data_IF_027905531727
#
_entry.id   IF_027905531727
#
_cell.length_a   1.000
_cell.length_b   1.000
_cell.length_c   1.000
_cell.angle_alpha   90.00
_cell.angle_beta   90.00
_cell.angle_gamma   90.00
#
_symmetry.space_group_name_H-M   'P 1'
#
loop_
_entity.id
_entity.type
_entity.pdbx_description
1 polymer ?
#
# COMPACT_ATOMS: atom_id res chain seq x y z
N UNK A 1 -14.79 10.89 -59.25
CA UNK A 1 -13.74 10.26 -58.86
C UNK A 1 -13.64 11.35 -57.79
N UNK A 2 -14.39 11.62 -56.57
CA UNK A 2 -14.54 12.36 -55.21
C UNK A 2 -15.35 11.88 -54.12
N UNK A 3 -15.72 10.54 -53.66
CA UNK A 3 -16.41 9.91 -52.79
C UNK A 3 -14.52 8.90 -52.36
N UNK A 4 -14.18 8.91 -51.91
CA UNK A 4 -12.86 7.74 -50.87
C UNK A 4 -12.14 8.91 -50.30
N UNK A 5 -12.26 9.93 -50.17
CA UNK A 5 -11.09 10.72 -48.77
C UNK A 5 -11.93 10.16 -47.75
N UNK A 6 -13.19 10.66 -47.57
CA UNK A 6 -13.80 10.73 -46.32
C UNK A 6 -13.91 9.25 -45.31
N UNK A 7 -13.82 8.57 -46.17
CA UNK A 7 -13.56 7.01 -45.20
C UNK A 7 -11.72 7.15 -44.58
N UNK A 8 -11.24 7.36 -44.73
CA UNK A 8 -9.34 6.96 -44.12
C UNK A 8 -9.18 8.25 -42.96
N UNK A 9 -10.17 8.90 -43.10
CA UNK A 9 -9.88 10.07 -42.07
C UNK A 9 -10.79 9.52 -40.57
N UNK A 10 -11.57 8.70 -40.95
CA UNK A 10 -12.20 7.88 -39.56
C UNK A 10 -11.66 6.82 -38.89
N UNK A 11 -10.29 6.50 -39.63
CA UNK A 11 -9.73 4.99 -39.08
C UNK A 11 -8.52 5.85 -38.32
N UNK A 12 -7.87 6.67 -38.64
CA UNK A 12 -7.08 7.53 -37.84
C UNK A 12 -7.30 8.19 -36.63
N UNK A 13 -8.54 8.24 -36.30
CA UNK A 13 -8.80 8.91 -35.17
C UNK A 13 -9.32 7.62 -33.98
N UNK A 14 -9.40 6.88 -34.49
CA UNK A 14 -9.99 5.17 -33.49
C UNK A 14 -8.85 4.69 -32.63
N UNK A 15 -7.55 5.28 -33.42
CA UNK A 15 -6.42 4.53 -32.84
C UNK A 15 -5.80 5.37 -31.82
N UNK A 16 -6.01 6.79 -32.10
CA UNK A 16 -5.35 7.43 -30.95
C UNK A 16 -6.29 7.71 -29.46
N UNK A 17 -7.00 7.26 -29.58
CA UNK A 17 -8.07 6.74 -27.97
C UNK A 17 -7.43 5.79 -27.48
N UNK A 18 -6.43 4.96 -27.53
CA UNK A 18 -6.13 3.72 -26.68
C UNK A 18 -5.05 4.59 -26.59
N UNK A 19 -5.34 6.04 -25.41
CA UNK A 19 -3.98 5.80 -24.51
C UNK A 19 -4.38 4.69 -23.77
N UNK A 20 -3.65 3.97 -23.89
CA UNK A 20 -2.95 3.01 -23.15
C UNK A 20 -2.52 4.35 -21.67
N UNK A 21 -2.98 4.52 -21.85
CA UNK A 21 -2.30 5.30 -19.79
C UNK A 21 -2.39 4.07 -19.24
N UNK A 22 -0.53 3.39 -19.20
CA UNK A 22 -0.55 2.65 -17.96
C UNK A 22 -0.59 4.03 -17.31
N UNK A 23 -1.49 3.52 -16.70
CA UNK A 23 -2.54 4.32 -15.10
C UNK A 23 -1.01 3.93 -14.12
N UNK A 24 -0.23 4.35 -13.63
CA UNK A 24 1.18 4.23 -12.85
C UNK A 24 0.46 3.30 -12.03
N UNK A 25 1.22 2.02 -11.46
CA UNK A 25 0.43 1.64 -10.67
C UNK A 25 0.75 2.20 -9.45
N UNK A 26 -0.77 2.23 -8.69
CA UNK A 26 -0.72 3.18 -7.42
C UNK A 26 0.18 2.95 -6.60
N UNK A 27 0.90 4.31 -6.15
CA UNK A 27 2.03 4.02 -4.85
C UNK A 27 1.14 3.24 -4.16
N UNK A 28 2.37 2.16 -3.39
CA UNK A 28 1.72 1.51 -2.33
C UNK A 28 0.95 2.67 -1.03
N UNK A 29 1.58 4.13 -0.62
CA UNK A 29 0.75 4.93 -0.14
C UNK A 29 -0.68 5.26 -0.72
N UNK A 30 -0.69 5.40 -2.21
CA UNK A 30 -2.37 5.75 -2.86
C UNK A 30 -2.98 4.25 -2.57
N UNK A 31 -2.91 3.23 -2.70
CA UNK A 31 -3.26 2.09 -2.60
C UNK A 31 -3.85 1.59 -1.28
N UNK A 32 -2.95 1.96 0.17
CA UNK A 32 -3.32 2.16 1.33
C UNK A 32 -4.09 3.15 1.80
N UNK A 33 -4.15 4.46 1.16
CA UNK A 33 -5.02 5.10 1.70
C UNK A 33 -6.34 4.65 0.71
N UNK A 34 -6.41 4.49 -0.31
CA UNK A 34 -7.86 3.69 -0.67
C UNK A 34 -7.82 2.57 -0.31
N UNK A 35 -7.40 1.67 0.17
CA UNK A 35 -8.32 0.34 1.44
C UNK A 35 -8.87 1.41 2.49
N UNK A 36 -7.99 2.47 3.13
CA UNK A 36 -8.68 3.15 3.96
C UNK A 36 -9.78 3.72 4.16
N UNK A 37 -9.76 4.93 3.00
CA UNK A 37 -10.92 5.13 2.82
C UNK A 37 -12.68 4.03 2.49
N UNK A 38 -12.16 3.06 1.48
CA UNK A 38 -13.04 2.25 0.81
C UNK A 38 -13.88 0.99 1.91
N UNK A 39 -13.86 1.45 3.45
CA UNK A 39 -14.64 1.25 4.23
C UNK A 39 -14.54 -0.40 4.57
N UNK A 40 -13.01 -0.88 3.86
CA UNK A 40 -12.54 -2.04 4.57
C UNK A 40 -12.65 -1.54 6.26
N UNK A 41 -12.80 -2.75 6.70
CA UNK A 41 -13.56 -2.72 8.49
C UNK A 41 -12.30 -3.98 9.18
N UNK A 42 -11.74 -4.89 8.33
CA UNK A 42 -11.17 -6.26 8.21
C UNK A 42 -9.85 -6.00 7.84
N UNK A 43 -8.66 -6.50 7.88
CA UNK A 43 -7.17 -6.27 7.23
C UNK A 43 -7.12 -8.39 7.85
N UNK A 44 -6.41 -8.81 6.95
CA UNK A 44 -5.78 -9.83 7.01
C UNK A 44 -4.35 -9.82 6.63
N UNK A 45 -3.40 -10.24 7.48
CA UNK A 45 -1.98 -9.71 7.75
C UNK A 45 -1.34 -11.13 7.64
N UNK A 46 -0.44 -11.43 7.06
CA UNK A 46 0.78 -12.10 6.79
C UNK A 46 1.76 -11.69 6.41
N UNK A 47 2.94 -11.95 8.18
CA UNK A 47 4.11 -11.55 8.29
C UNK A 47 4.88 -12.78 7.42
N UNK A 48 5.92 -12.10 6.85
CA UNK A 48 7.07 -12.92 6.50
C UNK A 48 8.71 -12.49 7.14
N UNK A 49 9.64 -13.31 7.13
CA UNK A 49 10.71 -12.74 7.94
C UNK A 49 11.46 -13.97 8.49
N UNK A 50 12.58 -13.77 8.51
CA UNK A 50 13.78 -14.87 9.85
C UNK A 50 13.09 -14.76 10.98
N UNK A 51 12.95 -16.25 11.32
CA UNK A 51 12.09 -16.77 12.50
C UNK A 51 10.70 -15.92 13.09
N UNK A 52 10.25 -15.97 11.78
CA UNK A 52 8.82 -15.96 11.95
C UNK A 52 7.93 -17.37 12.07
N UNK A 53 6.83 -17.80 12.96
CA UNK A 53 6.44 -19.32 12.81
C UNK A 53 5.64 -19.40 10.82
N UNK A 54 5.68 -20.37 10.17
CA UNK A 54 5.19 -20.15 9.11
C UNK A 54 3.71 -20.70 9.20
N UNK A 55 2.95 -21.09 10.23
CA UNK A 55 1.88 -20.58 10.09
C UNK A 55 1.15 -19.80 9.94
N UNK A 56 1.67 -18.68 10.75
CA UNK A 56 1.55 -16.87 10.91
C UNK A 56 1.90 -16.04 9.46
N UNK A 57 2.69 -16.56 8.39
CA UNK A 57 3.48 -16.39 7.43
C UNK A 57 1.78 -17.16 6.31
N UNK A 58 1.68 -17.85 6.62
CA UNK A 58 0.64 -18.72 4.93
C UNK A 58 -0.64 -18.52 5.91
N UNK A 59 -1.42 -18.80 7.30
CA UNK A 59 -2.47 -18.29 7.26
C UNK A 59 -2.94 -16.64 7.75
N UNK A 60 -2.06 -15.89 8.12
CA UNK A 60 -2.46 -14.74 8.76
C UNK A 60 -3.02 -14.66 9.70
N UNK A 61 -2.76 -13.39 10.14
CA UNK A 61 -4.03 -12.98 11.16
C UNK A 61 -5.19 -12.23 11.24
N UNK A 62 -6.14 -11.95 11.16
CA UNK A 62 -7.46 -11.24 10.71
C UNK A 62 -7.41 -10.41 12.32
N UNK A 63 -7.33 -9.24 11.51
CA UNK A 63 -7.75 -7.84 12.29
C UNK A 63 -9.29 -7.11 12.56
N UNK A 64 -9.88 -7.48 13.08
CA UNK A 64 -11.42 -6.30 13.53
C UNK A 64 -11.38 -4.79 13.01
N UNK A 65 -9.83 -4.42 12.70
CA UNK A 65 -9.84 -2.92 12.07
C UNK A 65 -8.81 -3.41 11.30
N UNK A 66 -9.01 -2.41 10.64
CA UNK A 66 -8.12 -1.73 9.42
C UNK A 66 -6.95 -0.96 9.95
N UNK A 67 -6.86 -1.17 11.48
CA UNK A 67 -5.67 -0.42 11.88
C UNK A 67 -4.57 -1.65 13.00
N UNK A 68 -3.33 -1.57 12.23
CA UNK A 68 -3.06 -3.10 13.23
C UNK A 68 -1.72 -2.10 14.20
N UNK A 69 -1.58 -2.95 15.38
CA UNK A 69 -1.35 -2.36 15.47
C UNK A 69 0.67 -2.30 15.33
N UNK A 70 1.47 -1.37 15.85
CA UNK A 70 2.95 -1.33 15.58
C UNK A 70 3.74 -2.96 16.12
N UNK A 71 3.40 -3.09 17.40
CA UNK A 71 3.93 -4.09 18.20
C UNK A 71 3.48 -5.47 17.48
N UNK A 72 2.33 -5.52 16.89
CA UNK A 72 2.19 -6.93 16.05
C UNK A 72 2.54 -6.94 14.36
N UNK A 73 2.83 -5.93 14.13
CA UNK A 73 3.42 -5.31 12.70
C UNK A 73 5.26 -5.74 13.01
N UNK A 74 5.21 -5.36 14.13
CA UNK A 74 7.21 -5.32 14.14
C UNK A 74 7.83 -6.40 15.52
N UNK A 75 6.42 -6.65 16.07
CA UNK A 75 7.14 -7.44 17.11
C UNK A 75 7.85 -8.67 17.35
N UNK A 76 7.57 -9.73 15.96
CA UNK A 76 8.58 -10.78 16.11
C UNK A 76 9.92 -10.40 15.60
N UNK A 77 10.41 -9.27 14.87
CA UNK A 77 11.37 -8.66 14.51
C UNK A 77 11.99 -7.63 15.21
N UNK A 78 11.99 -7.37 16.23
CA UNK A 78 12.15 -5.87 17.22
C UNK A 78 12.55 -6.07 18.88
N UNK A 79 13.44 -4.93 18.76
CA UNK A 79 13.66 -5.23 19.93
C UNK A 79 13.15 -4.32 20.56
N UNK A 80 12.53 -3.30 20.29
CA UNK A 80 12.01 -1.80 21.09
C UNK A 80 11.11 -1.02 19.87
N UNK A 81 10.20 -1.02 20.44
CA UNK A 81 8.42 -0.10 19.89
C UNK A 81 8.61 1.25 21.21
N UNK A 82 9.41 2.59 20.81
CA UNK A 82 8.60 3.45 21.42
C UNK A 82 7.94 4.51 20.59
N UNK A 83 6.84 5.65 21.21
CA UNK A 83 5.84 5.91 20.81
C UNK A 83 6.55 7.18 21.23
N UNK A 84 6.75 8.53 20.65
CA UNK A 84 7.28 9.91 20.94
C UNK A 84 5.54 10.58 20.70
N UNK A 85 4.88 10.99 21.86
CA UNK A 85 3.41 12.12 21.84
C UNK A 85 3.88 13.24 21.58
N UNK A 86 5.36 13.64 22.00
CA UNK A 86 5.17 15.19 21.26
C UNK A 86 5.36 15.18 19.69
N UNK A 87 6.51 14.05 19.06
CA UNK A 87 6.54 14.41 17.74
C UNK A 87 5.91 13.80 16.79
N UNK A 88 4.84 12.60 17.62
CA UNK A 88 3.94 11.74 17.00
C UNK A 88 4.64 10.75 15.68
N UNK A 89 5.97 10.37 16.31
CA UNK A 89 7.02 9.64 15.74
C UNK A 89 6.78 8.36 16.32
N UNK A 90 7.02 6.79 15.72
CA UNK A 90 7.07 5.67 16.55
C UNK A 90 8.62 5.20 16.19
N UNK A 91 9.11 4.71 16.77
CA UNK A 91 10.77 4.60 16.62
C UNK A 91 10.89 2.85 16.86
N UNK A 92 11.38 2.49 15.91
CA UNK A 92 11.43 0.67 15.56
C UNK A 92 12.73 0.43 15.95
N UNK A 93 13.48 -0.08 16.92
CA UNK A 93 15.18 -0.39 16.76
C UNK A 93 15.05 -2.03 16.78
N UNK A 94 16.26 -2.16 15.76
CA UNK A 94 16.26 -3.57 16.14
C UNK A 94 18.30 -3.75 15.67
N UNK A 95 18.77 -4.23 16.91
CA UNK A 95 20.07 -4.31 16.72
C UNK A 95 20.99 -3.12 16.33
N UNK A 96 20.64 -2.31 16.73
CA UNK A 96 21.32 -0.78 16.50
C UNK A 96 20.88 -0.26 15.17
N UNK A 97 19.99 -1.03 14.80
CA UNK A 97 19.25 -0.44 13.51
C UNK A 97 18.19 0.53 14.19
N UNK A 98 17.65 1.89 13.38
CA UNK A 98 16.45 2.51 13.69
C UNK A 98 15.85 2.49 12.29
N UNK A 99 14.44 2.42 12.92
CA UNK A 99 13.39 2.82 11.65
C UNK A 99 12.07 4.04 11.89
N UNK A 100 12.00 5.30 11.48
CA UNK A 100 10.85 5.94 12.04
C UNK A 100 10.02 6.34 11.32
N UNK A 101 8.85 6.14 12.04
CA UNK A 101 7.77 6.15 11.30
C UNK A 101 6.69 7.62 11.54
N UNK A 102 6.75 8.39 10.74
CA UNK A 102 5.96 9.15 10.69
C UNK A 102 4.57 9.04 10.53
N UNK A 103 3.66 9.49 11.17
CA UNK A 103 2.09 9.47 11.00
C UNK A 103 2.13 10.72 9.79
N UNK A 104 1.60 10.15 8.25
CA UNK A 104 0.91 10.93 7.28
C UNK A 104 0.39 12.07 8.24
N UNK A 105 0.52 13.35 8.33
CA UNK A 105 -0.62 14.68 8.78
C UNK A 105 -1.85 14.24 8.42
N UNK A 106 -2.69 13.94 9.20
CA UNK A 106 -3.98 13.81 8.83
C UNK A 106 -4.62 15.57 8.52
N UNK A 107 -4.10 15.74 7.74
CA UNK A 107 -4.76 17.06 6.95
C UNK A 107 -6.54 17.08 6.84
#
# INVERSE_FOLDING_TARGET
MKKLICSLAFLIGVTIMSSNAFAADPSLRTRANQRIFMGEEKVLMHISGPGIPTEVAIAGTLYKSKFVSLRDLFGPTTSTINWDEKSKIATVSNHGKKCFLTSPAIL
#
